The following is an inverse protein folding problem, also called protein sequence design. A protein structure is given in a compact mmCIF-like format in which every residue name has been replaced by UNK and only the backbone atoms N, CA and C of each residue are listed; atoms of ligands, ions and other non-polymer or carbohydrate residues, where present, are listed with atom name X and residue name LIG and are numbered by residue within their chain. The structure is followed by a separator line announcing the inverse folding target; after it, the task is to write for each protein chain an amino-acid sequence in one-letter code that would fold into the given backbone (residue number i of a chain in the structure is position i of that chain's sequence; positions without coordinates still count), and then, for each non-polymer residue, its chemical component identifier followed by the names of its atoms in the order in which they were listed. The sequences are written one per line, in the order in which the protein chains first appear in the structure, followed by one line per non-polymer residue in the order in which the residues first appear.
data_IF_912430740906
#
_entry.id   IF_912430740906
#
_cell.length_a   1.000
_cell.length_b   1.000
_cell.length_c   1.000
_cell.angle_alpha   90.00
_cell.angle_beta   90.00
_cell.angle_gamma   90.00
#
_symmetry.space_group_name_H-M   'P 1'
#
loop_
_entity.id
_entity.type
_entity.pdbx_description
1 polymer ?
#
# COMPACT_ATOMS: atom_id res chain seq x y z
N UNK A 1 50.18 44.82 41.37
CA UNK A 1 50.63 44.18 40.23
C UNK A 1 49.71 42.43 40.60
N UNK A 2 49.19 42.06 40.27
CA UNK A 2 48.90 40.57 39.88
C UNK A 2 48.93 39.17 40.94
N UNK A 3 48.25 38.71 41.07
CA UNK A 3 47.84 37.18 40.83
C UNK A 3 48.49 36.69 42.00
N UNK A 4 47.91 35.27 42.49
CA UNK A 4 47.28 34.63 42.18
C UNK A 4 46.18 34.36 43.61
N UNK A 5 45.10 33.89 43.08
CA UNK A 5 43.82 33.01 43.92
C UNK A 5 44.39 31.71 44.55
N UNK A 6 43.67 31.33 45.52
CA UNK A 6 43.35 30.11 46.12
C UNK A 6 42.41 30.14 47.19
N UNK A 7 41.13 29.89 46.83
CA UNK A 7 40.17 30.01 48.16
C UNK A 7 39.63 28.43 47.67
N UNK A 8 39.93 27.90 49.04
CA UNK A 8 38.86 26.06 49.11
C UNK A 8 37.94 26.47 49.49
N UNK A 9 36.44 27.03 48.92
CA UNK A 9 35.35 26.89 49.56
C UNK A 9 35.17 25.77 50.33
N UNK A 10 34.93 26.01 51.60
CA UNK A 10 34.04 25.23 52.59
C UNK A 10 32.89 26.08 52.46
N UNK A 11 31.34 25.42 52.52
CA UNK A 11 30.41 25.85 52.77
C UNK A 11 28.84 25.12 52.15
N UNK A 12 28.05 24.06 53.07
CA UNK A 12 26.98 24.26 51.90
C UNK A 12 26.65 22.57 51.98
N UNK A 13 25.96 22.18 53.07
CA UNK A 13 25.26 20.93 53.08
C UNK A 13 24.02 21.37 52.73
N UNK A 14 23.76 20.86 51.15
CA UNK A 14 22.25 21.11 50.80
C UNK A 14 21.85 19.42 50.85
N UNK A 15 20.88 19.03 52.01
CA UNK A 15 20.55 17.85 51.36
C UNK A 15 19.08 18.33 50.94
N UNK A 16 19.52 17.74 49.40
CA UNK A 16 18.22 17.80 48.55
C UNK A 16 17.26 16.67 48.74
N UNK A 17 16.59 16.96 49.89
CA UNK A 17 15.28 15.59 50.23
C UNK A 17 14.67 15.85 48.83
N UNK A 18 14.92 15.06 47.93
CA UNK A 18 13.75 15.19 46.64
C UNK A 18 12.26 14.06 47.19
N UNK A 19 11.69 15.44 47.94
CA UNK A 19 10.60 14.82 48.00
C UNK A 19 9.99 14.68 46.29
N UNK A 20 9.84 13.05 46.06
CA UNK A 20 9.13 12.60 45.04
C UNK A 20 7.93 12.82 45.86
N UNK A 21 7.03 13.98 45.54
CA UNK A 21 5.49 13.98 45.92
C UNK A 21 4.96 12.81 44.70
N UNK A 22 4.32 11.62 45.49
CA UNK A 22 3.62 11.17 44.94
C UNK A 22 2.78 11.78 44.17
N UNK A 23 2.48 12.25 43.13
CA UNK A 23 1.37 13.13 42.14
C UNK A 23 0.44 12.58 42.45
N UNK A 24 -0.60 12.76 43.62
CA UNK A 24 -2.07 12.60 43.77
C UNK A 24 -2.57 12.90 42.33
N UNK A 25 -3.38 12.54 42.06
CA UNK A 25 -4.80 13.06 41.50
C UNK A 25 -5.93 13.73 42.22
N UNK A 26 -6.03 14.99 41.51
CA UNK A 26 -6.81 15.98 42.38
C UNK A 26 -7.88 15.60 43.24
N UNK A 27 -8.38 15.21 44.10
CA UNK A 27 -9.70 14.78 44.38
C UNK A 27 -10.73 15.87 43.76
N UNK A 28 -10.89 16.94 43.62
CA UNK A 28 -11.68 17.74 43.16
C UNK A 28 -12.26 17.15 41.77
N UNK A 29 -10.77 17.10 41.01
CA UNK A 29 -10.34 17.02 39.38
C UNK A 29 -11.05 15.32 39.37
N UNK A 30 -11.20 14.64 40.18
CA UNK A 30 -11.97 12.70 39.87
C UNK A 30 -12.95 13.35 40.43
N UNK A 31 -13.99 13.47 41.23
CA UNK A 31 -14.99 14.22 41.44
C UNK A 31 -15.55 14.59 40.43
N UNK A 32 -15.27 15.46 39.68
CA UNK A 32 -15.47 16.20 38.78
C UNK A 32 -15.17 15.38 37.12
N UNK A 33 -14.88 14.39 36.64
CA UNK A 33 -14.05 13.75 36.05
C UNK A 33 -15.19 12.29 36.32
N UNK A 34 -15.37 11.84 37.06
CA UNK A 34 -16.51 10.68 37.40
C UNK A 34 -17.66 11.06 37.51
N UNK A 35 -18.13 12.34 37.89
CA UNK A 35 -19.35 12.82 37.22
C UNK A 35 -20.12 13.18 35.53
N UNK A 36 -18.73 13.56 34.77
CA UNK A 36 -18.76 13.46 33.73
C UNK A 36 -18.88 11.94 32.46
N UNK A 37 -17.94 11.01 33.51
CA UNK A 37 -18.22 9.79 33.18
C UNK A 37 -19.43 9.07 33.38
N UNK A 38 -20.33 9.31 34.51
CA UNK A 38 -21.29 8.83 34.86
C UNK A 38 -22.65 9.48 34.02
N UNK A 39 -22.53 10.99 33.35
CA UNK A 39 -23.64 11.58 32.91
C UNK A 39 -23.38 10.87 31.26
N UNK A 40 -22.07 10.02 30.73
CA UNK A 40 -21.65 9.58 29.66
C UNK A 40 -21.95 8.12 29.30
N UNK A 41 -22.18 7.19 30.60
CA UNK A 41 -21.29 5.89 30.40
C UNK A 41 -22.23 4.96 29.28
N UNK A 42 -23.74 5.62 28.89
CA UNK A 42 -24.02 4.90 28.20
C UNK A 42 -24.11 5.00 26.70
N UNK A 43 -22.62 5.98 26.59
CA UNK A 43 -22.11 6.00 25.19
C UNK A 43 -20.79 5.73 25.37
N UNK A 44 -20.10 4.99 25.87
CA UNK A 44 -19.04 4.62 26.32
C UNK A 44 -18.65 2.97 26.21
N UNK A 45 -18.07 2.93 24.90
CA UNK A 45 -17.65 1.81 24.50
C UNK A 45 -16.31 1.01 25.61
N UNK A 46 -15.62 1.80 26.41
CA UNK A 46 -14.92 1.07 27.37
C UNK A 46 -15.70 2.01 28.86
N UNK A 47 -15.89 1.27 29.40
CA UNK A 47 -16.60 1.81 30.35
C UNK A 47 -15.70 1.99 31.54
N UNK A 48 -14.88 1.04 32.00
CA UNK A 48 -13.82 1.10 33.25
C UNK A 48 -12.48 1.98 33.41
N UNK A 49 -12.56 2.62 32.44
CA UNK A 49 -10.96 3.49 32.76
C UNK A 49 -11.63 4.79 32.25
N UNK A 50 -11.04 5.88 32.80
CA UNK A 50 -11.57 7.60 32.68
C UNK A 50 -10.34 8.21 32.55
N UNK A 51 -9.24 8.61 31.49
CA UNK A 51 -8.44 9.55 31.27
C UNK A 51 -8.52 10.97 31.96
N UNK A 52 -7.54 11.26 33.03
CA UNK A 52 -7.70 12.97 33.52
C UNK A 52 -6.55 13.22 33.20
N UNK A 53 -6.29 14.36 32.56
CA UNK A 53 -5.36 15.19 32.85
C UNK A 53 -5.33 16.60 33.30
N UNK A 54 -4.73 16.63 34.32
CA UNK A 54 -4.51 18.30 34.85
C UNK A 54 -3.47 19.17 34.60
N UNK A 55 -4.28 19.87 33.17
CA UNK A 55 -3.38 21.32 33.04
C UNK A 55 -2.78 21.92 34.05
N UNK A 56 -3.42 22.36 35.27
CA UNK A 56 -2.46 22.87 36.40
C UNK A 56 -1.34 22.97 36.86
N UNK A 57 -0.79 21.18 36.23
CA UNK A 57 0.92 21.38 36.87
C UNK A 57 0.83 21.24 35.38
N UNK A 58 2.48 21.26 35.73
CA UNK A 58 3.79 21.63 34.91
C UNK A 58 3.37 20.82 33.76
N UNK A 59 4.24 20.90 32.50
CA UNK A 59 4.51 19.25 31.79
C UNK A 59 6.04 18.36 32.08
N UNK A 60 6.78 18.60 33.18
CA UNK A 60 7.50 18.24 33.78
C UNK A 60 7.02 17.49 35.41
N UNK A 61 5.18 17.57 35.23
CA UNK A 61 4.70 16.87 36.24
C UNK A 61 3.87 15.52 35.89
N UNK A 62 3.86 14.43 37.07
CA UNK A 62 3.19 13.70 36.18
C UNK A 62 1.32 14.29 36.39
N UNK A 63 0.94 14.48 35.20
CA UNK A 63 -0.57 15.10 35.28
C UNK A 63 -1.33 14.49 34.53
N UNK A 64 -1.05 13.46 33.67
CA UNK A 64 -1.82 12.50 32.65
C UNK A 64 -1.96 11.24 33.98
N UNK A 65 -3.47 10.41 34.23
CA UNK A 65 -3.84 9.82 35.23
C UNK A 65 -4.66 8.68 33.95
N UNK A 66 -4.86 7.67 34.26
CA UNK A 66 -5.86 6.43 33.89
C UNK A 66 -6.25 6.24 35.33
N UNK A 67 -7.66 6.02 35.74
CA UNK A 67 -8.25 6.02 36.60
C UNK A 67 -9.50 4.72 36.22
N UNK A 68 -9.22 3.25 36.92
CA UNK A 68 -10.29 2.28 37.17
C UNK A 68 -11.47 2.88 37.46
N UNK A 69 -12.33 3.05 36.99
CA UNK A 69 -13.60 3.28 38.13
C UNK A 69 -14.27 2.14 38.96
N UNK A 70 -14.08 0.89 38.11
CA UNK A 70 -14.27 -0.43 39.07
C UNK A 70 -13.73 -0.44 40.10
N UNK A 71 -12.26 -0.20 40.27
CA UNK A 71 -11.41 -0.89 41.90
C UNK A 71 -11.29 0.78 42.08
N UNK A 72 -11.81 1.81 41.40
CA UNK A 72 -11.53 3.35 42.59
C UNK A 72 -10.01 3.58 42.25
N UNK A 73 -9.25 3.22 41.70
CA UNK A 73 -7.71 3.27 42.05
C UNK A 73 -7.24 3.88 40.43
N UNK A 74 -6.05 4.32 40.54
CA UNK A 74 -4.89 5.33 39.66
C UNK A 74 -4.10 3.94 39.39
N UNK A 75 -4.33 4.00 37.85
CA UNK A 75 -4.06 2.31 37.51
C UNK A 75 -2.35 3.21 36.52
N UNK A 76 -2.57 3.58 36.03
CA UNK A 76 -1.49 4.58 35.89
C UNK A 76 -1.35 6.03 35.78
N UNK A 77 -0.19 6.83 35.92
CA UNK A 77 0.31 7.95 36.08
C UNK A 77 1.35 8.49 35.49
N UNK A 78 1.42 8.97 34.34
CA UNK A 78 2.33 10.12 33.48
C UNK A 78 2.82 11.32 33.11
N UNK A 79 3.58 11.72 32.93
CA UNK A 79 3.44 12.80 32.26
C UNK A 79 3.07 12.96 30.48
N UNK A 80 2.41 14.58 30.47
CA UNK A 80 1.91 14.45 28.93
C UNK A 80 2.45 15.59 28.76
N UNK A 81 2.53 15.79 27.27
CA UNK A 81 2.79 17.37 26.46
C UNK A 81 1.21 18.04 26.54
N UNK A 82 1.74 19.33 26.31
CA UNK A 82 0.79 20.04 25.76
C UNK A 82 0.90 20.91 24.34
N UNK A 83 0.01 21.93 23.60
CA UNK A 83 0.57 22.52 22.52
C UNK A 83 1.15 23.47 22.75
N UNK A 84 2.46 23.37 21.66
CA UNK A 84 3.56 24.92 21.77
C UNK A 84 2.85 26.35 21.92
N UNK A 85 1.77 26.74 21.45
CA UNK A 85 1.21 28.25 21.72
C UNK A 85 0.12 27.81 22.83
N UNK A 86 -0.24 26.90 23.99
CA UNK A 86 -0.96 27.14 25.32
C UNK A 86 0.53 27.91 26.17
N UNK A 87 1.63 27.28 25.62
CA UNK A 87 2.37 27.76 26.68
C UNK A 87 3.49 26.84 26.76
N UNK A 88 4.32 27.19 27.69
CA UNK A 88 6.12 26.94 28.41
C UNK A 88 6.06 25.68 29.01
N UNK A 89 6.02 26.08 30.36
CA UNK A 89 5.87 24.75 31.51
C UNK A 89 4.29 24.56 31.78
N UNK A 90 3.47 25.40 31.84
CA UNK A 90 2.55 25.45 32.07
C UNK A 90 1.22 25.93 30.60
N UNK A 91 0.45 24.79 30.69
CA UNK A 91 -0.59 26.01 29.19
C UNK A 91 -1.40 27.08 30.43
N UNK A 92 -1.92 27.98 29.96
CA UNK A 92 -2.68 29.17 29.97
C UNK A 92 -3.47 29.76 28.74
N UNK A 93 -3.25 28.94 27.55
CA UNK A 93 -3.77 29.02 27.01
C UNK A 93 -4.96 28.08 26.13
N UNK A 94 -5.60 28.21 25.95
CA UNK A 94 -6.67 26.72 25.71
C UNK A 94 -7.73 27.52 24.39
N UNK A 95 -7.82 26.28 23.40
CA UNK A 95 -8.76 26.71 22.44
C UNK A 95 -9.73 25.03 22.06
N UNK A 96 -10.68 25.22 21.82
CA UNK A 96 -11.51 24.03 20.95
C UNK A 96 -11.74 24.19 19.63
N UNK A 97 -11.18 25.15 19.17
CA UNK A 97 -11.42 25.16 17.44
C UNK A 97 -10.46 24.68 16.80
N UNK A 98 -11.16 23.91 15.98
CA UNK A 98 -9.91 22.60 15.21
C UNK A 98 -8.93 24.03 14.57
N UNK A 99 -7.67 22.89 14.12
CA UNK A 99 -6.02 24.27 13.72
C UNK A 99 -5.77 25.45 14.50
N UNK A 100 -6.40 25.25 15.55
CA UNK A 100 -5.57 26.42 16.69
C UNK A 100 -4.18 26.20 17.48
N UNK A 101 -3.94 25.24 17.48
CA UNK A 101 -2.43 25.12 17.83
C UNK A 101 -2.69 24.96 19.16
N UNK A 102 -3.61 25.27 19.71
CA UNK A 102 -3.66 25.45 21.48
C UNK A 102 -4.41 23.67 21.75
N UNK A 103 -4.03 23.47 23.37
CA UNK A 103 -4.48 22.27 23.48
C UNK A 103 -6.06 22.43 23.79
N UNK A 104 -6.75 22.28 23.76
CA UNK A 104 -8.18 21.44 24.33
C UNK A 104 -8.14 21.17 25.62
N UNK A 105 -9.52 21.67 26.32
CA UNK A 105 -10.13 21.24 27.55
C UNK A 105 -11.36 21.11 27.56
N UNK A 106 -12.18 20.17 28.34
CA UNK A 106 -13.45 19.79 28.95
C UNK A 106 -13.50 18.14 28.62
N UNK A 107 -14.68 17.97 28.57
CA UNK A 107 -14.77 16.06 28.05
C UNK A 107 -14.60 15.85 27.30
N UNK A 108 -13.92 15.43 26.45
CA UNK A 108 -13.91 14.43 24.91
C UNK A 108 -14.20 12.53 24.74
N UNK A 109 -15.15 12.25 24.73
CA UNK A 109 -15.62 11.40 23.87
C UNK A 109 -14.59 10.71 22.54
N UNK A 110 -13.82 9.77 23.25
CA UNK A 110 -12.77 9.37 22.04
C UNK A 110 -13.83 8.61 21.36
N UNK A 111 -14.01 8.84 20.15
CA UNK A 111 -14.26 8.15 19.16
C UNK A 111 -13.83 6.69 19.01
N UNK A 112 -14.62 5.86 18.31
CA UNK A 112 -13.89 4.74 17.73
C UNK A 112 -12.73 4.63 16.89
N UNK A 113 -11.82 4.58 17.96
CA UNK A 113 -10.37 4.72 17.03
C UNK A 113 -9.72 4.08 15.79
N UNK A 114 -8.27 4.59 15.27
CA UNK A 114 -7.89 3.71 14.22
C UNK A 114 -8.47 1.58 14.64
N UNK A 115 -8.22 1.67 16.19
CA UNK A 115 -8.43 -0.05 16.17
C UNK A 115 -9.83 -0.22 15.88
N UNK A 116 -10.76 0.33 16.34
CA UNK A 116 -12.35 -0.37 15.60
C UNK A 116 -12.14 -0.28 13.86
N UNK A 117 -11.63 0.92 13.44
CA UNK A 117 -12.01 0.91 11.80
C UNK A 117 -10.77 -0.48 11.03
N UNK A 118 -9.80 -0.72 11.94
CA UNK A 118 -8.53 -1.78 11.88
C UNK A 118 -9.51 -3.22 12.47
N UNK A 119 -10.40 -3.38 13.29
CA UNK A 119 -11.14 -4.46 13.49
C UNK A 119 -11.81 -4.63 12.50
N UNK A 120 -13.00 -3.77 11.57
CA UNK A 120 -13.55 -3.81 10.38
C UNK A 120 -13.12 -4.28 9.77
N UNK A 121 -12.04 -3.55 8.80
CA UNK A 121 -11.04 -3.84 7.87
C UNK A 121 -10.73 -5.76 8.10
N UNK A 122 -10.47 -5.92 9.37
CA UNK A 122 -9.85 -7.16 9.92
C UNK A 122 -11.07 -8.66 9.27
N UNK A 123 -12.59 -7.91 10.00
CA UNK A 123 -13.13 -8.68 9.78
C UNK A 123 -13.70 -8.72 8.39
N UNK A 124 -13.55 -8.06 7.30
CA UNK A 124 -13.84 -7.76 6.10
C UNK A 124 -12.82 -8.77 5.25
N UNK A 125 -11.45 -8.83 5.21
CA UNK A 125 -10.65 -9.58 4.92
C UNK A 125 -10.95 -10.97 5.63
N UNK A 126 -11.37 -11.11 6.91
CA UNK A 126 -11.43 -12.70 7.48
C UNK A 126 -10.03 -13.08 7.77
N UNK A 127 -9.18 -12.19 8.73
CA UNK A 127 -8.24 -12.19 8.95
C UNK A 127 -7.74 -12.92 10.49
N UNK A 128 -6.95 -13.92 10.73
CA UNK A 128 -6.94 -13.86 11.81
C UNK A 128 -5.62 -14.05 12.59
N UNK A 129 -5.43 -12.31 11.91
CA UNK A 129 -4.50 -11.48 12.65
C UNK A 129 -4.80 -11.22 14.08
N UNK A 130 -3.80 -11.96 15.39
CA UNK A 130 -4.19 -11.91 16.75
C UNK A 130 -4.34 -10.56 17.12
N UNK A 131 -5.73 -10.38 18.08
CA UNK A 131 -5.49 -9.48 18.89
C UNK A 131 -4.59 -8.82 19.58
N UNK A 132 -3.63 -10.03 20.77
CA UNK A 132 -2.88 -9.88 21.23
C UNK A 132 -1.53 -9.24 20.23
N UNK A 133 -1.15 -8.98 19.35
CA UNK A 133 -0.51 -8.22 18.70
C UNK A 133 -0.21 -7.23 17.98
N UNK A 134 -0.39 -6.26 18.52
CA UNK A 134 -0.58 -4.60 17.39
C UNK A 134 -0.20 -4.53 16.39
N UNK A 135 -0.05 -3.56 15.49
CA UNK A 135 0.56 -2.85 14.69
C UNK A 135 1.47 -1.64 15.60
N UNK A 136 2.44 -1.63 14.89
CA UNK A 136 3.50 -0.85 15.31
C UNK A 136 3.57 0.19 14.32
N UNK A 137 3.53 1.51 14.18
CA UNK A 137 3.95 2.40 12.92
C UNK A 137 5.44 3.37 13.62
N UNK A 138 5.95 3.27 12.79
CA UNK A 138 7.13 3.78 12.80
C UNK A 138 7.38 4.81 11.77
N UNK A 139 7.88 5.52 12.68
CA UNK A 139 7.85 7.23 11.48
C UNK A 139 10.02 7.08 11.10
N UNK A 140 9.93 7.24 10.15
CA UNK A 140 11.23 7.52 9.73
C UNK A 140 11.14 8.82 8.97
N UNK A 141 11.71 10.12 9.54
CA UNK A 141 12.31 11.56 9.38
C UNK A 141 12.45 11.29 7.84
N UNK A 142 12.05 11.99 6.76
CA UNK A 142 12.50 12.69 6.09
C UNK A 142 12.89 14.12 5.89
N UNK A 143 14.51 14.71 5.69
CA UNK A 143 15.07 15.80 5.85
C UNK A 143 15.18 16.07 4.92
N UNK A 144 14.42 16.33 3.58
CA UNK A 144 14.56 16.68 2.28
C UNK A 144 13.69 17.84 2.56
N UNK A 145 13.65 19.36 1.43
CA UNK A 145 12.83 20.10 1.53
C UNK A 145 11.59 20.09 1.71
N UNK A 146 11.05 18.99 1.92
CA UNK A 146 9.39 18.54 1.81
C UNK A 146 8.56 19.34 2.94
N UNK A 147 7.32 18.87 2.82
CA UNK A 147 6.46 19.56 4.22
C UNK A 147 5.70 18.20 4.34
N UNK A 148 5.25 17.18 3.35
CA UNK A 148 4.46 16.04 3.70
C UNK A 148 4.83 14.89 3.73
N UNK A 149 3.77 13.99 4.18
CA UNK A 149 3.80 12.58 4.53
C UNK A 149 4.34 12.17 2.78
N UNK A 150 5.51 11.24 2.97
CA UNK A 150 5.80 10.41 1.68
C UNK A 150 4.79 9.01 1.34
N UNK A 151 4.46 9.00 0.41
CA UNK A 151 3.46 7.60 0.05
C UNK A 151 4.61 6.39 0.09
N UNK A 152 5.37 6.69 0.48
CA UNK A 152 6.64 5.48 0.68
C UNK A 152 6.03 5.15 2.37
N UNK A 153 5.67 3.81 2.43
CA UNK A 153 5.89 3.18 3.34
C UNK A 153 5.76 1.68 3.41
N UNK A 154 6.11 0.60 4.14
CA UNK A 154 6.63 -0.63 3.92
C UNK A 154 5.97 -1.40 5.00
N UNK A 155 5.05 -2.65 4.79
CA UNK A 155 5.19 -3.39 6.02
C UNK A 155 6.35 -4.48 6.13
N UNK A 156 6.86 -5.08 7.15
CA UNK A 156 7.20 -6.51 7.38
C UNK A 156 6.13 -6.93 8.95
N UNK A 157 5.32 -7.85 8.74
CA UNK A 157 5.00 -8.34 9.98
C UNK A 157 3.73 -7.14 10.75
N UNK A 158 4.36 -7.38 11.60
CA UNK A 158 3.37 -6.14 12.74
C UNK A 158 3.71 -4.98 12.87
N UNK A 159 4.78 -4.47 11.95
CA UNK A 159 5.55 -3.08 11.56
C UNK A 159 5.20 -2.57 10.67
N UNK A 160 5.02 -1.55 10.25
CA UNK A 160 4.76 -0.28 9.34
C UNK A 160 5.44 0.83 9.59
N UNK A 161 6.57 1.06 8.58
CA UNK A 161 7.78 2.08 8.25
C UNK A 161 7.01 2.96 7.25
N UNK A 162 6.39 4.32 7.85
CA UNK A 162 6.44 5.43 7.21
C UNK A 162 7.09 6.69 7.05
N UNK A 163 7.55 6.91 5.68
CA UNK A 163 8.22 8.23 5.64
C UNK A 163 7.77 9.42 6.16
N UNK A 164 7.84 10.20 6.95
CA UNK A 164 7.28 11.40 7.29
C UNK A 164 8.00 12.37 7.28
N UNK A 165 7.87 13.71 6.54
CA UNK A 165 8.65 14.90 6.83
C UNK A 165 7.85 15.31 8.60
N UNK A 166 9.01 15.98 9.46
CA UNK A 166 9.04 16.23 10.58
C UNK A 166 7.99 17.70 10.80
N UNK A 167 7.88 18.47 9.57
CA UNK A 167 7.02 19.66 9.65
C UNK A 167 5.60 19.27 9.13
N UNK A 168 5.00 17.95 8.83
CA UNK A 168 3.81 17.50 7.95
C UNK A 168 2.66 17.56 9.19
N UNK A 169 1.47 17.94 8.66
CA UNK A 169 0.04 17.62 9.76
C UNK A 169 -0.43 16.95 9.24
N UNK A 170 -0.38 16.64 8.14
CA UNK A 170 -1.56 15.86 7.07
C UNK A 170 -1.90 14.23 7.35
N UNK A 171 -2.60 14.31 8.89
CA UNK A 171 -2.70 13.01 9.74
C UNK A 171 -3.73 12.18 8.99
N UNK A 172 -4.47 12.48 8.42
CA UNK A 172 -5.51 11.86 7.61
C UNK A 172 -4.76 10.52 6.24
N UNK A 173 -4.02 11.46 5.54
CA UNK A 173 -3.35 11.03 4.75
C UNK A 173 -2.29 9.74 4.59
N UNK A 174 -1.37 10.35 5.95
CA UNK A 174 -0.42 9.50 6.66
C UNK A 174 -1.47 8.30 7.21
N UNK A 175 -2.47 8.11 7.85
CA UNK A 175 -2.89 7.15 8.09
C UNK A 175 -3.70 6.27 7.47
N UNK A 176 -4.45 6.73 5.96
CA UNK A 176 -4.66 6.11 5.09
C UNK A 176 -3.83 5.29 4.36
N UNK A 177 -2.77 6.01 4.30
CA UNK A 177 -1.06 4.92 3.28
C UNK A 177 -0.83 3.86 4.91
N UNK A 178 -1.37 4.03 6.02
CA UNK A 178 -0.70 2.96 7.24
C UNK A 178 -1.55 1.84 6.37
N UNK A 179 -2.95 2.36 6.64
CA UNK A 179 -4.22 1.31 6.57
C UNK A 179 -3.98 0.44 5.17
N UNK A 180 -3.93 1.43 3.76
CA UNK A 180 -3.76 0.69 2.75
C UNK A 180 -2.12 -0.63 3.03
N UNK A 181 -1.25 -0.16 3.55
CA UNK A 181 -0.22 -1.15 4.16
C UNK A 181 -0.43 -1.83 5.08
N UNK A 182 -1.29 -2.24 6.06
CA UNK A 182 -2.36 -3.28 6.93
C UNK A 182 -3.01 -3.76 6.31
N UNK A 183 -3.72 -3.82 5.00
CA UNK A 183 -4.23 -4.52 4.39
C UNK A 183 -3.92 -5.66 4.04
N UNK A 184 -2.22 -5.09 3.09
CA UNK A 184 -1.65 -6.17 2.61
C UNK A 184 -1.40 -7.73 3.60
N UNK A 185 -1.08 -6.95 5.18
CA UNK A 185 -1.01 -8.18 5.72
C UNK A 185 -2.16 -8.62 6.54
N UNK A 186 -3.44 -7.97 6.77
CA UNK A 186 -4.61 -8.34 6.89
C UNK A 186 -4.55 -9.68 5.75
N UNK A 187 -4.78 -9.71 4.50
CA UNK A 187 -5.05 -10.23 3.49
C UNK A 187 -3.99 -11.47 3.01
N UNK A 188 -3.04 -10.88 3.53
CA UNK A 188 -1.97 -11.94 3.60
C UNK A 188 -2.22 -13.44 5.07
N UNK A 189 -2.53 -12.69 6.08
CA UNK A 189 -3.00 -13.57 7.51
C UNK A 189 -4.69 -13.65 7.33
N UNK A 190 -4.96 -14.11 6.01
CA UNK A 190 -6.40 -14.79 5.98
C UNK A 190 -6.49 -16.58 6.25
N UNK A 191 -7.61 -16.57 6.92
CA UNK A 191 -8.05 -18.05 7.13
C UNK A 191 -7.28 -19.03 5.87
N UNK A 192 -7.10 -19.83 6.25
CA UNK A 192 -6.38 -21.07 4.86
C UNK A 192 -7.61 -21.15 4.07
N UNK A 193 -8.52 -22.14 4.84
CA UNK A 193 -9.53 -22.19 4.13
C UNK A 193 -10.12 -20.72 2.46
N UNK A 194 -10.48 -19.78 3.61
CA UNK A 194 -10.28 -18.59 2.87
C UNK A 194 -9.61 -18.21 1.84
N UNK A 195 -8.18 -18.16 1.88
CA UNK A 195 -7.57 -18.10 0.77
C UNK A 195 -7.34 -18.67 -0.70
N UNK A 196 -7.56 -20.15 -0.59
CA UNK A 196 -8.21 -21.22 -1.04
C UNK A 196 -9.73 -21.04 -1.75
N UNK A 197 -10.23 -20.82 -1.18
CA UNK A 197 -11.70 -20.24 -1.24
C UNK A 197 -11.43 -18.82 -2.51
N UNK A 198 -11.16 -18.17 -1.76
CA UNK A 198 -10.91 -17.05 -2.88
C UNK A 198 -9.84 -16.93 -4.44
N UNK A 199 -9.21 -17.87 -4.32
CA UNK A 199 -8.20 -18.41 -5.35
C UNK A 199 -9.39 -19.30 -5.92
N UNK A 200 -10.24 -19.98 -5.94
CA UNK A 200 -11.37 -20.93 -6.65
C UNK A 200 -11.92 -20.12 -7.22
N UNK A 201 -12.70 -19.07 -6.28
CA UNK A 201 -13.66 -18.25 -6.92
C UNK A 201 -12.86 -16.97 -8.01
N UNK A 202 -11.95 -16.94 -7.98
CA UNK A 202 -11.25 -16.12 -9.25
C UNK A 202 -10.43 -16.98 -10.49
N UNK A 203 -10.19 -18.21 -10.13
CA UNK A 203 -9.84 -18.95 -11.06
C UNK A 203 -10.68 -20.29 -11.63
N UNK A 204 -11.94 -20.03 -11.22
CA UNK A 204 -12.90 -20.87 -11.88
C UNK A 204 -13.86 -20.72 -12.87
N UNK A 205 -13.37 -20.91 -14.32
CA UNK A 205 -14.15 -20.68 -15.72
C UNK A 205 -13.55 -18.91 -15.87
N UNK A 206 -12.16 -18.65 -15.33
CA UNK A 206 -11.59 -16.92 -15.48
C UNK A 206 -11.36 -17.11 -16.88
N UNK A 207 -12.16 -15.69 -17.45
CA UNK A 207 -11.93 -15.14 -18.52
C UNK A 207 -10.68 -14.36 -18.06
N UNK A 208 -10.36 -14.12 -19.29
CA UNK A 208 -8.94 -13.13 -19.17
C UNK A 208 -9.16 -11.47 -18.04
N UNK A 209 -10.23 -11.25 -18.31
CA UNK A 209 -10.62 -10.28 -17.16
C UNK A 209 -10.87 -10.12 -16.07
N UNK A 210 -11.39 -11.34 -15.33
CA UNK A 210 -11.35 -11.76 -14.16
C UNK A 210 -9.94 -12.29 -14.00
N UNK A 211 -8.90 -12.92 -14.71
CA UNK A 211 -7.59 -13.12 -14.03
C UNK A 211 -6.95 -11.71 -13.70
N UNK A 212 -7.16 -10.60 -14.65
CA UNK A 212 -6.60 -9.14 -14.87
C UNK A 212 -7.04 -8.86 -13.38
N UNK A 213 -8.22 -8.42 -12.98
CA UNK A 213 -9.26 -8.21 -11.56
C UNK A 213 -8.32 -9.01 -10.32
N UNK A 214 -8.30 -10.19 -10.28
CA UNK A 214 -7.59 -11.15 -9.72
C UNK A 214 -5.98 -10.63 -9.32
N UNK A 215 -5.24 -10.15 -10.26
CA UNK A 215 -4.06 -10.05 -10.09
C UNK A 215 -3.72 -7.79 -9.57
N UNK A 216 -4.70 -7.37 -10.07
CA UNK A 216 -4.72 -6.10 -9.40
C UNK A 216 -5.85 -5.54 -8.10
N UNK A 217 -6.35 -6.78 -7.72
CA UNK A 217 -7.22 -6.50 -6.67
C UNK A 217 -6.55 -6.73 -5.60
N UNK A 218 -5.75 -7.33 -5.06
CA UNK A 218 -4.84 -7.03 -3.55
C UNK A 218 -4.65 -5.11 -3.74
N UNK A 219 -4.00 -4.43 -4.47
CA UNK A 219 -3.43 -3.53 -4.40
C UNK A 219 -4.51 -2.40 -4.35
N UNK A 220 -5.70 -2.39 -5.64
CA UNK A 220 -6.83 -1.85 -5.50
C UNK A 220 -7.57 -2.44 -3.97
N UNK A 221 -7.73 -3.23 -3.24
CA UNK A 221 -8.39 -3.03 -2.31
C UNK A 221 -7.65 -2.35 -0.63
N UNK A 222 -6.74 -2.82 -1.42
CA UNK A 222 -5.31 -1.72 -0.03
C UNK A 222 -5.39 -0.21 -0.28
N UNK A 223 -6.06 0.13 -1.32
CA UNK A 223 -6.17 1.36 -1.75
C UNK A 223 -7.32 2.04 -0.97
N UNK A 224 -8.32 0.83 -1.70
CA UNK A 224 -9.98 1.88 -1.10
C UNK A 224 -9.86 1.60 0.24
N UNK A 225 -8.97 0.45 1.26
CA UNK A 225 -9.01 0.47 2.64
C UNK A 225 -8.17 1.97 2.98
N UNK A 226 -7.01 2.53 2.56
CA UNK A 226 -6.97 3.38 2.63
C UNK A 226 -7.22 4.53 2.39
N UNK A 227 -8.60 4.97 2.13
CA UNK A 227 -9.13 5.61 0.94
C UNK A 227 -10.61 5.76 2.22
N UNK A 228 -10.90 4.78 2.37
CA UNK A 228 -12.07 4.36 3.10
C UNK A 228 -11.85 5.11 4.56
N UNK A 229 -10.86 4.57 5.47
CA UNK A 229 -9.94 5.47 6.32
C UNK A 229 -10.28 6.97 6.35
N UNK A 230 -9.19 7.52 5.53
CA UNK A 230 -9.18 8.81 4.64
C UNK A 230 -10.83 9.34 4.91
N UNK A 231 -11.72 9.16 3.96
CA UNK A 231 -13.00 9.36 4.10
C UNK A 231 -14.19 9.42 5.86
N UNK A 232 -13.51 8.07 6.61
CA UNK A 232 -13.68 8.30 7.83
C UNK A 232 -13.27 9.09 8.88
N UNK A 233 -12.09 10.08 8.59
CA UNK A 233 -11.69 10.98 9.51
C UNK A 233 -11.93 12.59 8.78
N UNK A 234 -12.31 12.34 7.12
CA UNK A 234 -12.35 13.95 6.53
C UNK A 234 -13.78 14.23 6.54
N UNK A 235 -14.33 13.17 6.37
CA UNK A 235 -16.03 12.76 5.64
C UNK A 235 -16.33 12.24 4.30
N UNK A 236 -15.38 12.78 3.50
CA UNK A 236 -15.58 11.58 2.00
C UNK A 236 -14.16 11.33 2.00
N UNK A 237 -13.91 10.76 0.62
CA UNK A 237 -13.05 10.37 0.12
C UNK A 237 -11.86 11.35 -0.76
N UNK A 238 -10.93 11.12 -0.62
CA UNK A 238 -10.19 11.95 -1.59
C UNK A 238 -10.65 12.37 -2.98
N UNK A 239 -10.21 13.82 -3.38
CA UNK A 239 -10.89 14.11 -4.56
C UNK A 239 -9.64 14.24 -5.39
N UNK A 240 -9.78 12.99 -6.56
CA UNK A 240 -8.23 13.24 -7.77
C UNK A 240 -7.93 11.77 -7.63
N UNK A 241 -6.56 11.40 -7.98
CA UNK A 241 -6.14 9.91 -8.61
C UNK A 241 -5.75 9.27 -6.64
N UNK A 242 -5.95 8.42 -6.22
CA UNK A 242 -5.60 7.64 -4.94
C UNK A 242 -4.05 6.92 -5.00
N UNK A 243 -4.31 6.60 -6.29
CA UNK A 243 -3.10 5.65 -6.54
C UNK A 243 -2.26 6.19 -8.11
N UNK A 244 -1.11 6.43 -8.11
CA UNK A 244 -0.05 6.39 -9.57
C UNK A 244 -0.68 5.20 -10.76
N UNK A 245 -0.77 4.27 -10.37
CA UNK A 245 -0.74 3.21 -11.66
C UNK A 245 -2.42 3.66 -12.11
N UNK A 246 -3.08 3.81 -13.11
CA UNK A 246 -3.76 3.99 -13.38
C UNK A 246 -5.62 3.01 -13.63
N UNK A 247 -4.92 1.84 -13.41
CA UNK A 247 -5.93 0.79 -13.52
C UNK A 247 -5.81 0.30 -11.82
N UNK A 248 -4.88 0.55 -11.15
CA UNK A 248 -5.33 0.29 -9.74
C UNK A 248 -6.20 1.42 -8.75
N UNK A 249 -5.95 2.55 -9.62
CA UNK A 249 -6.62 3.77 -9.13
C UNK A 249 -8.36 3.17 -9.88
N UNK A 250 -7.83 3.60 -10.96
CA UNK A 250 -9.90 3.14 -11.46
C UNK A 250 -9.91 2.30 -11.22
N UNK A 251 -9.72 1.03 -11.07
CA UNK A 251 -10.56 0.12 -9.91
C UNK A 251 -10.51 0.43 -8.50
N UNK A 252 -9.77 0.92 -7.55
CA UNK A 252 -9.91 0.79 -6.57
C UNK A 252 -11.01 2.02 -6.24
N UNK A 253 -11.34 2.94 -7.43
CA UNK A 253 -12.49 3.63 -7.50
C UNK A 253 -14.27 3.51 -7.75
N UNK A 254 -13.88 1.86 -8.37
CA UNK A 254 -14.84 1.49 -8.96
C UNK A 254 -15.05 0.29 -7.70
N UNK A 255 -14.72 -0.40 -7.12
CA UNK A 255 -14.21 -1.09 -5.85
C UNK A 255 -15.11 -0.36 -4.54
N UNK A 256 -14.77 0.94 -4.46
CA UNK A 256 -14.79 1.65 -2.84
C UNK A 256 -16.58 1.35 -2.60
N UNK A 257 -17.35 1.57 -3.18
CA UNK A 257 -18.84 1.70 -3.00
C UNK A 257 -19.15 0.15 -2.37
N UNK A 258 -18.51 -1.15 -3.30
CA UNK A 258 -18.66 -2.46 -2.76
C UNK A 258 -17.49 -2.95 -1.17
N UNK A 259 -16.66 -3.07 -1.44
CA UNK A 259 -16.13 -2.56 -0.48
C UNK A 259 -16.42 -1.83 0.85
N UNK A 260 -16.71 -1.15 0.55
CA UNK A 260 -17.11 -0.07 1.83
C UNK A 260 -18.45 -0.30 2.97
N UNK A 261 -18.94 -0.97 1.79
CA UNK A 261 -20.50 -1.81 1.80
C UNK A 261 -20.65 -3.04 2.50
N UNK A 262 -19.69 -3.46 2.32
CA UNK A 262 -19.79 -4.99 2.75
C UNK A 262 -18.81 -4.89 3.96
N UNK A 263 -17.71 -3.92 4.48
CA UNK A 263 -16.89 -3.10 5.82
C UNK A 263 -18.33 -2.96 6.65
N UNK A 264 -18.85 -2.17 6.61
CA UNK A 264 -20.23 -1.41 7.35
C UNK A 264 -21.05 -2.41 7.60
N UNK A 265 -21.55 -3.44 6.65
CA UNK A 265 -22.46 -4.63 7.29
C UNK A 265 -21.86 -5.45 8.11
N UNK A 266 -20.46 -5.14 8.01
CA UNK A 266 -19.45 -6.56 9.37
C UNK A 266 -19.23 -7.70 8.26
N UNK A 267 -19.72 -7.56 7.05
CA UNK A 267 -19.39 -8.82 6.00
C UNK A 267 -18.14 -9.14 5.87
N UNK A 268 -18.18 -10.49 5.65
CA UNK A 268 -16.33 -10.84 5.39
C UNK A 268 -16.75 -11.29 3.62
N UNK A 269 -15.19 -10.80 2.80
CA UNK A 269 -15.15 -11.05 1.71
C UNK A 269 -15.56 -12.68 1.37
N UNK A 270 -16.49 -12.92 0.40
CA UNK A 270 -17.46 -13.89 -0.10
C UNK A 270 -17.26 -14.04 -1.62
N UNK A 271 -18.00 -15.02 -2.23
CA UNK A 271 -17.90 -15.15 -3.27
C UNK A 271 -18.90 -13.99 -4.62
N UNK A 272 -19.66 -14.07 -3.55
CA UNK A 272 -20.33 -12.67 -4.43
C UNK A 272 -19.55 -11.52 -4.43
N UNK A 273 -18.90 -10.94 -3.48
CA UNK A 273 -17.84 -10.11 -3.73
C UNK A 273 -17.26 -9.93 -4.77
N UNK A 274 -16.80 -11.00 -4.56
CA UNK A 274 -15.19 -11.54 -5.89
C UNK A 274 -16.09 -11.47 -7.23
N UNK A 275 -17.05 -12.04 -7.64
CA UNK A 275 -18.35 -11.77 -8.89
C UNK A 275 -18.55 -10.39 -9.54
N UNK A 276 -18.81 -9.99 -8.28
CA UNK A 276 -19.21 -8.20 -8.82
C UNK A 276 -17.63 -7.33 -8.94
N UNK A 277 -16.88 -7.86 -7.98
CA UNK A 277 -15.58 -7.16 -8.28
C UNK A 277 -15.03 -7.41 -9.60
N UNK A 278 -15.09 -8.32 -10.08
CA UNK A 278 -14.69 -9.37 -11.06
C UNK A 278 -15.68 -8.43 -12.70
N UNK A 279 -16.62 -8.43 -12.27
CA UNK A 279 -17.98 -7.39 -13.08
C UNK A 279 -17.54 -5.77 -13.14
N UNK A 280 -17.02 -5.31 -11.76
CA UNK A 280 -16.35 -3.98 -11.82
C UNK A 280 -15.38 -3.67 -12.58
N UNK A 281 -14.32 -4.57 -12.63
CA UNK A 281 -13.27 -4.76 -13.62
C UNK A 281 -13.19 -4.89 -14.86
N UNK A 282 -14.17 -5.53 -15.77
CA UNK A 282 -14.60 -5.65 -17.03
C UNK A 282 -15.62 -4.45 -17.43
N UNK A 283 -16.53 -3.83 -16.50
CA UNK A 283 -16.87 -2.45 -16.92
C UNK A 283 -15.68 -1.64 -16.78
N UNK A 284 -15.20 -1.44 -15.86
CA UNK A 284 -13.96 -0.09 -15.98
C UNK A 284 -12.85 -0.67 -17.37
N UNK A 285 -12.54 -2.09 -17.65
CA UNK A 285 -11.41 -1.79 -18.46
C UNK A 285 -11.99 -2.96 -19.55
N UNK A 286 -12.93 -2.25 -20.51
CA UNK A 286 -13.35 -2.90 -21.80
C UNK A 286 -12.36 -3.62 -22.54
N UNK A 287 -11.23 -3.13 -22.48
CA UNK A 287 -10.48 -3.61 -23.74
C UNK A 287 -8.96 -3.79 -22.80
N UNK A 288 -9.24 -4.21 -21.79
CA UNK A 288 -7.87 -4.82 -20.59
C UNK A 288 -6.61 -6.05 -21.20
N UNK A 289 -7.97 -6.92 -21.83
CA UNK A 289 -7.25 -8.01 -23.06
C UNK A 289 -6.49 -7.59 -23.96
N UNK A 290 -6.16 -6.61 -24.32
CA UNK A 290 -5.95 -6.07 -25.50
C UNK A 290 -5.08 -4.79 -25.12
N UNK A 291 -5.20 -4.00 -24.36
CA UNK A 291 -4.61 -2.76 -24.41
C UNK A 291 -2.71 -3.73 -23.44
N UNK A 292 -1.69 -2.88 -24.20
CA UNK A 292 -0.18 -3.49 -23.62
C UNK A 292 0.07 -2.65 -22.62
N UNK A 293 -0.55 -2.07 -22.01
CA UNK A 293 -0.46 -1.46 -20.81
C UNK A 293 -0.62 -2.52 -19.22
N UNK A 294 -1.75 -3.22 -20.20
CA UNK A 294 -2.09 -4.20 -18.77
C UNK A 294 -1.67 -5.41 -19.26
N UNK A 295 -1.33 -5.46 -20.54
CA UNK A 295 -0.94 -7.27 -21.11
C UNK A 295 0.58 -7.01 -20.36
N UNK A 296 1.22 -6.54 -19.99
CA UNK A 296 2.93 -6.19 -19.98
C UNK A 296 3.16 -6.15 -18.07
N UNK A 297 1.90 -6.33 -17.46
CA UNK A 297 1.42 -6.46 -16.34
C UNK A 297 2.58 -7.90 -15.95
N UNK A 298 2.40 -9.19 -16.84
CA UNK A 298 2.50 -10.32 -15.95
C UNK A 298 3.60 -10.57 -17.70
N UNK A 299 4.94 -10.71 -17.65
CA UNK A 299 5.53 -11.32 -19.04
C UNK A 299 6.41 -12.01 -18.49
N UNK A 300 6.28 -12.86 -19.60
CA UNK A 300 7.40 -13.84 -19.97
C UNK A 300 8.17 -13.54 -21.05
N UNK A 301 9.74 -13.42 -20.80
CA UNK A 301 10.45 -13.13 -21.71
C UNK A 301 11.35 -13.92 -21.88
N UNK A 302 11.14 -14.40 -23.25
CA UNK A 302 11.75 -16.22 -23.52
C UNK A 302 12.68 -15.60 -24.76
N UNK A 303 14.12 -14.95 -24.67
CA UNK A 303 15.36 -14.55 -25.40
C UNK A 303 16.56 -15.00 -25.73
N UNK A 304 17.27 -15.44 -26.88
CA UNK A 304 18.34 -16.10 -26.78
C UNK A 304 19.42 -14.45 -26.88
N UNK A 305 19.32 -13.74 -26.34
CA UNK A 305 20.70 -13.00 -25.99
C UNK A 305 20.96 -13.21 -25.07
N UNK A 306 23.18 -12.79 -24.89
CA UNK A 306 23.74 -13.08 -23.91
C UNK A 306 23.25 -11.84 -22.80
N UNK A 307 22.98 -10.87 -22.42
CA UNK A 307 22.39 -9.77 -21.68
C UNK A 307 20.78 -10.05 -21.83
N UNK A 308 20.06 -10.97 -21.74
CA UNK A 308 18.59 -11.23 -21.01
C UNK A 308 18.08 -9.60 -20.17
N UNK A 309 18.85 -9.19 -19.04
CA UNK A 309 18.07 -7.89 -18.70
C UNK A 309 17.95 -6.45 -19.33
N UNK A 310 19.31 -6.67 -20.12
CA UNK A 310 18.74 -5.49 -21.30
C UNK A 310 17.96 -5.25 -21.86
N UNK A 311 17.51 -6.34 -22.57
CA UNK A 311 15.95 -6.78 -22.82
C UNK A 311 14.63 -6.73 -22.26
N UNK A 312 14.70 -7.11 -20.56
CA UNK A 312 13.64 -7.00 -20.43
C UNK A 312 13.84 -5.59 -19.54
N UNK A 313 15.41 -4.38 -19.22
CA UNK A 313 15.02 -3.35 -19.29
C UNK A 313 14.45 -2.38 -20.40
N UNK A 314 14.71 -2.67 -21.59
CA UNK A 314 13.95 -2.23 -22.77
C UNK A 314 12.39 -2.09 -22.78
N UNK A 315 11.90 -2.99 -22.27
CA UNK A 315 10.49 -3.11 -22.02
C UNK A 315 9.97 -2.22 -21.08
N UNK A 316 10.86 -2.26 -19.50
CA UNK A 316 10.68 -2.36 -18.75
C UNK A 316 10.52 -0.31 -18.58
N UNK A 317 11.32 0.35 -19.61
CA UNK A 317 10.71 2.05 -20.13
C UNK A 317 9.76 2.03 -20.10
N UNK A 318 9.22 1.17 -20.95
CA UNK A 318 7.63 1.89 -21.31
C UNK A 318 6.62 1.10 -20.91
N UNK A 319 6.70 -0.48 -20.21
CA UNK A 319 5.84 -1.12 -19.52
C UNK A 319 6.22 -1.29 -18.34
N UNK A 320 5.14 -0.77 -17.42
CA UNK A 320 4.87 -1.29 -15.60
C UNK A 320 4.43 -2.70 -15.30
N UNK A 321 6.06 -3.71 -15.73
CA UNK A 321 5.71 -5.10 -14.71
C UNK A 321 5.43 -5.20 -13.63
N UNK A 322 4.32 -6.02 -13.31
CA UNK A 322 4.48 -6.49 -11.19
C UNK A 322 5.25 -7.69 -11.28
N UNK A 323 5.41 -8.70 -12.26
CA UNK A 323 6.07 -9.99 -12.51
C UNK A 323 6.62 -10.43 -13.95
N UNK A 324 8.20 -10.75 -13.66
CA UNK A 324 8.47 -10.88 -15.15
C UNK A 324 9.14 -12.22 -14.46
N UNK A 325 8.88 -13.23 -15.70
CA UNK A 325 9.60 -14.47 -15.62
C UNK A 325 10.85 -14.19 -16.74
N UNK A 326 12.21 -14.67 -16.87
CA UNK A 326 12.87 -14.77 -17.99
C UNK A 326 13.44 -15.97 -18.30
N UNK A 327 13.36 -16.46 -19.39
CA UNK A 327 13.90 -17.93 -19.89
C UNK A 327 15.08 -17.86 -20.76
N UNK A 328 16.18 -18.49 -21.05
CA UNK A 328 17.11 -18.43 -21.80
C UNK A 328 17.78 -19.60 -21.61
N UNK A 329 18.19 -20.21 -23.03
CA UNK A 329 18.07 -20.05 -24.20
C UNK A 329 16.93 -19.83 -24.94
N UNK A 330 16.62 -19.59 -26.35
CA UNK A 330 15.56 -20.28 -27.17
C UNK A 330 15.65 -21.79 -27.16
N UNK A 331 16.43 -22.01 -28.20
CA UNK A 331 16.79 -23.17 -28.95
C UNK A 331 17.10 -24.43 -27.84
N UNK A 332 15.97 -25.17 -27.71
CA UNK A 332 16.30 -26.60 -26.67
C UNK A 332 15.48 -26.61 -25.40
N UNK A 333 14.94 -25.02 -25.16
CA UNK A 333 14.14 -24.84 -23.74
C UNK A 333 12.81 -25.11 -24.05
N UNK A 334 12.26 -26.06 -23.70
CA UNK A 334 10.29 -26.42 -23.74
C UNK A 334 9.39 -25.77 -22.49
N UNK A 335 9.87 -25.40 -21.69
CA UNK A 335 9.31 -25.05 -19.82
C UNK A 335 8.69 -23.90 -20.53
N UNK A 336 9.14 -22.84 -21.67
CA UNK A 336 8.37 -21.33 -21.95
C UNK A 336 7.29 -22.15 -22.79
N UNK A 337 6.72 -23.30 -23.47
CA UNK A 337 5.86 -23.48 -24.36
C UNK A 337 4.71 -24.25 -22.98
N UNK A 338 4.87 -24.26 -21.68
CA UNK A 338 4.10 -24.87 -20.92
C UNK A 338 3.26 -23.68 -20.21
N UNK A 339 3.93 -22.31 -19.98
CA UNK A 339 3.51 -21.28 -19.54
C UNK A 339 2.74 -20.44 -20.89
N UNK A 340 3.06 -20.69 -22.24
CA UNK A 340 2.05 -20.34 -23.79
C UNK A 340 1.33 -20.52 -23.05
N UNK A 341 0.73 -21.84 -22.93
CA UNK A 341 -0.38 -22.76 -23.07
C UNK A 341 -1.05 -22.64 -21.67
N UNK A 342 -0.80 -22.47 -20.50
CA UNK A 342 -1.55 -21.79 -19.64
C UNK A 342 -1.82 -20.60 -19.53
N UNK A 343 -1.60 -19.90 -20.21
CA UNK A 343 -1.93 -18.18 -20.85
C UNK A 343 -1.65 -17.15 -19.39
N UNK A 344 -0.88 -17.90 -18.52
CA UNK A 344 -0.41 -17.11 -17.08
C UNK A 344 0.22 -15.83 -17.28
N UNK A 345 0.84 -15.63 -18.50
CA UNK A 345 1.95 -14.19 -18.60
C UNK A 345 1.59 -14.27 -20.15
N UNK A 346 1.97 -12.91 -20.22
CA UNK A 346 1.89 -12.30 -22.27
C UNK A 346 3.98 -12.65 -22.28
N UNK A 347 3.49 -14.01 -23.65
CA UNK A 347 5.09 -14.15 -24.20
C UNK A 347 5.46 -13.12 -25.06
N UNK A 348 6.93 -12.47 -24.76
CA UNK A 348 7.43 -11.71 -25.42
C UNK A 348 8.82 -12.78 -25.96
N UNK A 349 8.98 -12.57 -26.92
CA UNK A 349 9.85 -13.87 -27.52
C UNK A 349 10.88 -12.96 -27.92
N UNK A 350 12.13 -12.48 -27.58
CA UNK A 350 13.02 -11.61 -28.22
C UNK A 350 14.11 -12.42 -28.32
N UNK A 351 14.15 -12.70 -30.28
CA UNK A 351 15.41 -13.14 -30.73
C UNK A 351 16.15 -12.16 -31.19
N UNK A 352 17.41 -12.48 -30.88
CA UNK A 352 18.83 -11.36 -30.60
C UNK A 352 19.77 -12.24 -31.40
N UNK A 353 20.11 -13.55 -32.04
CA UNK A 353 21.01 -14.19 -32.46
C UNK A 353 20.49 -15.50 -33.27
N UNK A 354 21.42 -16.05 -34.10
CA UNK A 354 21.21 -17.48 -34.36
C UNK A 354 19.60 -17.41 -35.38
N UNK A 355 19.26 -16.06 -35.99
CA UNK A 355 17.95 -15.74 -36.28
C UNK A 355 17.32 -16.92 -37.24
N UNK A 356 17.85 -17.40 -38.11
CA UNK A 356 17.26 -18.49 -38.99
C UNK A 356 17.04 -19.61 -38.23
N UNK A 357 18.50 -20.53 -37.16
CA UNK A 357 17.64 -21.73 -36.40
C UNK A 357 16.73 -21.21 -35.12
N UNK A 358 16.51 -20.06 -34.86
CA UNK A 358 15.77 -20.05 -33.72
C UNK A 358 14.40 -19.56 -34.51
N UNK A 359 13.96 -18.86 -35.78
CA UNK A 359 12.91 -18.79 -36.11
C UNK A 359 12.36 -20.10 -36.37
N UNK A 360 13.12 -20.90 -37.13
CA UNK A 360 12.95 -22.49 -37.54
C UNK A 360 12.28 -22.91 -36.35
N UNK A 361 13.04 -23.19 -35.16
CA UNK A 361 12.72 -23.76 -34.03
C UNK A 361 11.59 -23.06 -33.31
N UNK A 362 11.21 -21.75 -33.26
CA UNK A 362 9.88 -21.51 -32.85
C UNK A 362 8.57 -21.34 -33.81
N UNK A 363 8.87 -21.63 -35.19
CA UNK A 363 7.63 -22.41 -35.92
C UNK A 363 7.39 -23.17 -35.83
N UNK A 364 8.18 -25.00 -35.66
CA UNK A 364 8.25 -25.97 -34.92
C UNK A 364 7.22 -25.78 -34.15
N UNK A 365 7.89 -24.91 -32.77
CA UNK A 365 7.27 -25.59 -31.48
C UNK A 365 5.79 -24.47 -31.16
N UNK A 366 5.90 -23.37 -31.61
CA UNK A 366 4.71 -22.76 -31.35
C UNK A 366 3.73 -22.69 -33.16
N UNK A 367 2.38 -23.26 -32.94
CA UNK A 367 1.49 -23.66 -34.40
C UNK A 367 1.36 -21.95 -35.15
N UNK A 368 0.55 -20.69 -33.81
CA UNK A 368 0.50 -19.73 -34.05
C UNK A 368 1.71 -18.76 -34.99
N UNK A 369 3.05 -19.25 -34.87
CA UNK A 369 3.44 -18.59 -35.69
C UNK A 369 3.75 -19.15 -37.39
N UNK A 370 3.38 -20.41 -37.82
CA UNK A 370 3.38 -21.15 -39.02
C UNK A 370 3.34 -20.27 -40.51
N UNK A 371 1.86 -19.92 -40.07
CA UNK A 371 0.91 -18.81 -41.24
C UNK A 371 1.93 -17.28 -41.20
N UNK A 372 3.26 -17.14 -41.00
CA UNK A 372 3.89 -15.81 -40.76
C UNK A 372 5.40 -16.41 -41.90
N UNK A 373 5.20 -15.81 -42.78
CA UNK A 373 6.91 -15.31 -43.58
C UNK A 373 7.77 -14.86 -42.94
N UNK A 374 8.78 -15.34 -41.65
CA UNK A 374 9.39 -14.65 -41.19
C UNK A 374 10.43 -14.62 -41.71
N UNK A 375 11.44 -13.32 -42.32
CA UNK A 375 12.50 -13.13 -42.77
C UNK A 375 13.78 -12.89 -41.86
N UNK A 376 14.62 -13.52 -41.62
CA UNK A 376 15.88 -13.71 -40.22
C UNK A 376 16.89 -12.29 -40.49
N UNK A 377 16.56 -11.92 -42.10
CA UNK A 377 17.73 -10.70 -41.57
C UNK A 377 16.68 -8.92 -41.60
N UNK A 378 15.50 -9.36 -41.22
CA UNK A 378 14.46 -8.30 -41.40
C UNK A 378 13.98 -8.20 -39.81
N UNK A 379 14.51 -7.01 -39.18
CA UNK A 379 14.28 -6.89 -37.82
C UNK A 379 12.34 -6.37 -37.83
N UNK A 380 12.02 -6.87 -37.06
CA UNK A 380 10.51 -6.69 -36.93
C UNK A 380 9.48 -7.08 -35.74
N UNK A 381 8.38 -6.65 -35.18
CA UNK A 381 7.71 -7.17 -34.18
C UNK A 381 6.55 -7.76 -34.87
N UNK A 382 6.05 -9.00 -34.02
CA UNK A 382 5.08 -9.50 -34.32
C UNK A 382 3.91 -9.64 -33.56
N UNK A 383 2.59 -9.08 -33.20
CA UNK A 383 2.01 -9.23 -32.45
C UNK A 383 1.02 -10.21 -33.36
N UNK A 384 0.84 -11.46 -32.67
CA UNK A 384 -0.04 -12.09 -32.87
C UNK A 384 -1.02 -13.16 -31.63
N UNK A 385 -2.02 -13.94 -31.69
CA UNK A 385 -2.83 -14.60 -31.19
C UNK A 385 -1.93 -15.98 -30.93
N UNK A 386 -1.80 -16.39 -29.90
CA UNK A 386 -0.80 -17.30 -29.81
C UNK A 386 -2.02 -18.59 -29.05
N UNK A 387 -1.97 -19.52 -28.65
CA UNK A 387 -2.59 -20.67 -27.56
C UNK A 387 -3.47 -20.30 -26.79
N UNK A 388 -3.10 -18.93 -25.38
CA UNK A 388 -3.88 -19.00 -24.77
C UNK A 388 -4.15 -17.54 -24.94
N UNK A 389 -4.01 -16.43 -25.65
CA UNK A 389 -4.22 -14.80 -25.68
C UNK A 389 -2.74 -14.66 -26.75
N UNK A 390 -3.11 -12.85 -26.41
CA UNK A 390 -1.66 -12.23 -27.31
C UNK A 390 -0.42 -13.38 -27.20
N UNK A 391 0.41 -12.83 -28.17
CA UNK A 391 2.04 -13.25 -27.95
C UNK A 391 2.69 -12.50 -28.61
N UNK A 392 3.96 -12.11 -28.71
CA UNK A 392 4.83 -10.91 -29.05
C UNK A 392 6.18 -11.81 -30.18
N UNK A 393 6.09 -11.80 -30.87
CA UNK A 393 7.87 -12.13 -31.65
C UNK A 393 8.68 -10.84 -31.77
N UNK A 394 9.59 -10.65 -31.30
CA UNK A 394 10.62 -9.53 -31.44
C UNK A 394 11.59 -9.91 -32.35
N UNK A 395 12.44 -9.93 -33.55
CA UNK A 395 13.27 -9.88 -34.02
C UNK A 395 13.98 -8.89 -34.31
N UNK A 396 15.08 -9.13 -33.59
CA UNK A 396 16.24 -7.76 -33.52
C UNK A 396 17.37 -8.15 -33.93
N UNK A 397 18.22 -7.37 -34.16
CA UNK A 397 19.82 -7.68 -34.73
C UNK A 397 20.69 -6.84 -33.65
N UNK A 398 20.37 -5.91 -32.89
CA UNK A 398 20.50 -5.35 -32.14
C UNK A 398 19.97 -5.05 -30.65
N UNK A 399 20.35 -4.21 -29.69
CA UNK A 399 20.18 -4.01 -28.45
C UNK A 399 18.66 -2.24 -28.60
N UNK A 400 19.44 -1.81 -29.55
CA UNK A 400 18.64 -0.50 -30.40
C UNK A 400 17.10 -0.86 -31.26
N UNK A 401 17.54 -1.82 -31.83
CA UNK A 401 16.18 -2.14 -32.21
C UNK A 401 15.19 -3.11 -31.25
N UNK A 402 15.87 -3.63 -30.08
CA UNK A 402 14.95 -4.19 -28.95
C UNK A 402 13.98 -3.05 -28.43
N UNK A 403 14.66 -2.07 -28.40
CA UNK A 403 13.90 -0.51 -27.36
C UNK A 403 13.38 -0.01 -28.81
N UNK A 404 13.16 -0.01 -29.57
CA UNK A 404 12.38 0.83 -30.64
C UNK A 404 11.54 -0.37 -30.67
N UNK A 405 11.26 -1.78 -30.80
CA UNK A 405 10.41 -2.83 -30.64
C UNK A 405 9.28 -2.40 -29.34
N UNK A 406 9.87 -2.55 -28.25
CA UNK A 406 9.36 -1.86 -27.46
C UNK A 406 8.41 -0.43 -27.14
N UNK A 407 9.27 0.12 -28.23
CA UNK A 407 8.68 2.02 -28.00
C UNK A 407 7.38 2.20 -29.19
N UNK A 408 7.63 0.85 -30.34
CA UNK A 408 6.58 0.63 -31.25
C UNK A 408 5.77 0.35 -30.54
N UNK A 409 5.78 -1.25 -29.70
CA UNK A 409 4.21 -1.48 -29.06
C UNK A 409 3.71 -0.38 -28.39
N UNK A 410 4.25 -0.25 -27.59
CA UNK A 410 4.04 1.44 -26.37
C UNK A 410 2.99 2.38 -27.18
N UNK A 411 4.13 2.74 -28.28
CA UNK A 411 2.98 4.12 -29.26
C UNK A 411 1.52 3.15 -30.14
N UNK A 412 1.53 1.88 -30.46
CA UNK A 412 0.27 1.54 -30.64
C UNK A 412 -0.25 1.52 -29.25
N UNK A 413 -0.35 1.02 -27.98
CA UNK A 413 -1.31 1.11 -27.05
C UNK A 413 -1.79 -0.39 -26.91
N UNK A 414 -2.00 -0.95 -27.97
CA UNK A 414 -3.27 -1.86 -28.24
C UNK A 414 -2.77 -2.99 -29.01
N UNK A 415 -3.22 -4.55 -28.52
CA UNK A 415 -2.62 -5.89 -29.20
C UNK A 415 -4.01 -5.68 -30.30
N UNK A 416 -3.07 -5.29 -31.88
CA UNK A 416 -4.55 -5.92 -33.06
C UNK A 416 -3.79 -7.27 -33.78
N UNK A 417 -4.58 -7.70 -33.30
CA UNK A 417 -4.24 -8.91 -34.41
C UNK A 417 -4.73 -8.55 -35.99
N UNK A 418 -5.39 -7.82 -36.67
CA UNK A 418 -5.29 -7.09 -38.04
C UNK A 418 -3.94 -6.92 -38.36
N UNK A 419 -3.16 -6.07 -38.29
CA UNK A 419 -1.69 -5.48 -38.28
C UNK A 419 -0.76 -6.32 -37.40
N UNK A 420 -0.77 -7.87 -37.48
CA UNK A 420 0.33 -8.62 -36.45
C UNK A 420 1.39 -8.26 -36.93
N UNK A 421 1.86 -7.87 -38.31
CA UNK A 421 3.54 -7.77 -38.35
C UNK A 421 3.80 -6.72 -39.05
N UNK A 422 4.95 -5.98 -37.95
CA UNK A 422 5.31 -4.54 -38.48
C UNK A 422 7.19 -4.60 -38.80
N UNK A 423 7.30 -4.26 -39.23
CA UNK A 423 9.04 -4.40 -39.91
C UNK A 423 9.39 -3.25 -38.78
N UNK A 424 10.60 -2.77 -38.33
CA UNK A 424 11.34 -2.62 -37.73
C UNK A 424 12.47 -1.60 -38.74
N UNK A 425 12.15 -0.43 -38.30
CA UNK A 425 13.76 0.53 -39.20
C UNK A 425 14.58 0.40 -38.98
N UNK A 426 15.59 -0.30 -40.38
CA UNK A 426 17.42 -0.33 -39.39
C UNK A 426 17.78 1.00 -39.24
N UNK A 427 18.35 0.21 -38.21
CA UNK A 427 18.91 1.88 -36.96
C UNK A 427 20.39 2.79 -37.86
N UNK A 428 20.06 3.18 -38.04
CA UNK A 428 21.42 4.51 -38.23
C UNK A 428 22.44 3.89 -37.27
N UNK A 429 23.78 3.56 -38.49
CA UNK A 429 24.77 2.84 -38.36
C UNK A 429 25.83 3.91 -37.25
#
# INVERSE_FOLDING_TARGET
MKKVLLFLSVCGLVALVWHCSQSSLDPVLLRRATQEYAARKGQLNNSRYVTIVDYRKSIVQKRLFVYDVQKQTVVLSSRVAHSFWSGLLYPTKFSNVEGSELSCTGTFLTEKGLLARFSQLRAFYGSVWPDAVPFRILLSPQLDAGTTFTNQATTVGNLVLVGTHPASRKFAEATAVVFHEMSHALSAQQRLGLQQQLEQWHLRDAQPPHRDAYHLMEEALATVAGEWLYAQQVGQPETGEWYQDSYIDRYAHALYPLMTGYIARGQQIDQAFVQEAGALFARTFPNAATEYTNLFRYVLYWTDSDDAGQVVQAFRAHFRSNYTRTITPIVGEAKPLEYIKAGDYLPVIVVTRNHEATLRYLRQQVPALRKFRLQPTQSFVLSTTGPAGPLMLVCAHNLDEVTAAAQLLNKQGHFDPAHPLVLLPPTAK
#
